data_IF_825283826199
#
_entry.id   IF_825283826199
#
_cell.length_a   1.000
_cell.length_b   1.000
_cell.length_c   1.000
_cell.angle_alpha   90.00
_cell.angle_beta   90.00
_cell.angle_gamma   90.00
#
_symmetry.space_group_name_H-M   'P 1'
#
loop_
_entity.id
_entity.type
_entity.pdbx_description
1 polymer ?
#
# COMPACT_ATOMS: atom_id res chain seq x y z
N UNK A 1 -9.69 7.86 -0.87
CA UNK A 1 -10.29 7.59 -2.50
C UNK A 1 -11.05 6.19 -3.29
N UNK A 2 -10.30 5.43 -2.37
CA UNK A 2 -10.36 4.03 -3.22
C UNK A 2 -12.22 3.51 -3.43
N UNK A 3 -12.75 4.10 -2.47
CA UNK A 3 -14.40 3.53 -2.40
C UNK A 3 -15.10 4.17 -2.52
N UNK A 4 -16.09 3.61 -3.96
CA UNK A 4 -17.37 4.22 -3.76
C UNK A 4 -18.33 3.39 -3.13
N UNK A 5 -18.93 4.37 -2.25
CA UNK A 5 -20.04 3.42 -1.05
C UNK A 5 -21.60 3.56 -1.96
N UNK A 6 -22.17 2.28 -2.38
CA UNK A 6 -23.51 2.09 -2.24
C UNK A 6 -24.63 1.91 -1.34
N UNK A 7 -25.18 2.76 -0.81
CA UNK A 7 -26.11 2.40 0.48
C UNK A 7 -26.49 1.42 0.09
N UNK A 8 -27.54 0.82 0.94
CA UNK A 8 -28.52 0.10 1.34
C UNK A 8 -28.54 -0.83 -0.02
N UNK A 9 -27.49 -1.51 -0.13
CA UNK A 9 -26.79 -2.37 -1.04
C UNK A 9 -25.71 -3.97 -0.55
N UNK A 10 -25.76 -5.07 -0.88
CA UNK A 10 -24.96 -5.64 -1.33
C UNK A 10 -25.11 -7.12 -2.17
N UNK A 11 -24.02 -7.38 -2.69
CA UNK A 11 -23.76 -8.73 -3.35
C UNK A 11 -25.10 -9.69 -3.46
N UNK A 12 -26.41 -9.80 -4.23
CA UNK A 12 -27.18 -9.92 -3.96
C UNK A 12 -27.76 -11.35 -4.80
N UNK A 13 -28.64 -12.41 -3.84
CA UNK A 13 -29.37 -13.61 -4.47
C UNK A 13 -28.83 -13.96 -5.29
N UNK A 14 -29.19 -14.06 -6.46
CA UNK A 14 -28.84 -14.93 -8.36
C UNK A 14 -27.36 -14.62 -8.22
N UNK A 15 -26.94 -13.44 -7.74
CA UNK A 15 -25.44 -13.31 -8.27
C UNK A 15 -24.57 -14.50 -8.41
N UNK A 16 -22.73 -14.55 -8.78
CA UNK A 16 -22.17 -15.61 -8.85
C UNK A 16 -21.67 -15.49 -7.61
N UNK A 17 -21.90 -16.38 -6.52
CA UNK A 17 -20.88 -16.55 -5.31
C UNK A 17 -20.10 -16.84 -5.53
N UNK A 18 -19.39 -17.76 -6.54
CA UNK A 18 -17.98 -18.00 -7.02
C UNK A 18 -16.82 -17.30 -6.77
N UNK A 19 -17.17 -15.86 -6.83
CA UNK A 19 -16.11 -14.85 -6.58
C UNK A 19 -16.05 -14.14 -4.98
N UNK A 20 -16.56 -15.18 -4.17
CA UNK A 20 -16.84 -14.91 -2.62
C UNK A 20 -15.12 -15.61 -2.40
N UNK A 21 -14.52 -14.36 -1.70
CA UNK A 21 -13.14 -14.13 -1.33
C UNK A 21 -13.47 -15.31 0.14
N UNK A 22 -13.87 -13.98 1.08
CA UNK A 22 -13.77 -14.68 2.61
C UNK A 22 -15.12 -13.67 3.32
N UNK A 23 -15.18 -14.00 4.38
CA UNK A 23 -16.28 -13.38 5.23
C UNK A 23 -15.53 -13.01 6.87
N UNK A 24 -15.53 -12.06 7.48
CA UNK A 24 -14.54 -11.49 8.05
C UNK A 24 -15.81 -10.51 8.97
N UNK A 25 -16.20 -11.27 10.78
CA UNK A 25 -16.96 -10.63 11.64
C UNK A 25 -16.32 -9.97 12.26
N UNK A 26 -16.85 -8.94 13.15
CA UNK A 26 -16.64 -8.15 14.04
C UNK A 26 -15.81 -6.91 13.29
N UNK A 27 -16.28 -6.62 12.10
CA UNK A 27 -15.31 -5.56 11.51
C UNK A 27 -16.17 -4.10 11.37
N UNK A 28 -15.59 -3.14 10.80
CA UNK A 28 -15.74 -1.64 10.62
C UNK A 28 -15.82 -1.64 8.98
N UNK A 29 -16.59 -0.78 8.84
CA UNK A 29 -15.81 -0.50 6.88
C UNK A 29 -14.89 0.13 7.18
N UNK A 30 -13.70 1.05 8.13
CA UNK A 30 -12.51 1.37 7.76
C UNK A 30 -11.79 -0.22 8.09
N UNK A 31 -12.07 -0.78 8.99
CA UNK A 31 -11.17 -2.19 8.88
C UNK A 31 -11.45 -2.91 7.41
N UNK A 32 -12.76 -3.04 6.69
CA UNK A 32 -13.13 -3.90 5.98
C UNK A 32 -11.97 -3.03 4.82
N UNK A 33 -12.01 -1.93 4.56
CA UNK A 33 -11.20 -1.28 3.50
C UNK A 33 -9.68 -1.68 3.25
N UNK A 34 -9.14 -1.39 4.54
CA UNK A 34 -8.17 -1.98 4.68
C UNK A 34 -7.61 -3.36 4.52
N UNK A 35 -8.45 -4.21 4.72
CA UNK A 35 -8.39 -6.01 4.50
C UNK A 35 -8.22 -5.90 3.25
N UNK A 36 -9.35 -5.27 2.44
CA UNK A 36 -9.37 -4.93 1.06
C UNK A 36 -8.04 -4.73 0.32
N UNK A 37 -7.57 -3.80 0.97
CA UNK A 37 -6.18 -2.88 0.11
C UNK A 37 -5.26 -4.22 0.44
N UNK A 38 -5.11 -5.05 1.85
CA UNK A 38 -4.16 -6.07 1.61
C UNK A 38 -4.21 -7.11 0.46
N UNK A 39 -5.66 -7.50 0.04
CA UNK A 39 -5.57 -8.42 -0.98
C UNK A 39 -6.26 -7.89 -2.55
N UNK A 40 -5.17 -7.69 -3.37
CA UNK A 40 -5.44 -7.06 -4.51
C UNK A 40 -6.33 -7.59 -5.29
N UNK A 41 -7.20 -9.09 -4.93
CA UNK A 41 -8.08 -9.62 -5.65
C UNK A 41 -9.43 -9.20 -5.29
N UNK A 42 -9.65 -8.59 -4.15
CA UNK A 42 -10.61 -8.00 -3.25
C UNK A 42 -10.92 -6.70 -4.22
N UNK A 43 -12.06 -7.02 -5.29
CA UNK A 43 -12.63 -5.79 -5.71
C UNK A 43 -13.70 -4.91 -5.36
N UNK A 44 -14.27 -5.35 -4.58
CA UNK A 44 -15.71 -5.05 -3.77
C UNK A 44 -15.72 -5.94 -2.33
N UNK A 45 -16.73 -5.11 -1.10
CA UNK A 45 -17.06 -5.75 -0.26
C UNK A 45 -18.35 -5.04 -0.04
N UNK A 46 -19.40 -6.11 0.64
CA UNK A 46 -20.14 -4.97 1.42
C UNK A 46 -20.24 -5.42 2.91
N UNK A 47 -20.69 -4.60 3.91
CA UNK A 47 -20.78 -4.72 5.40
C UNK A 47 -21.79 -4.33 6.16
N UNK A 48 -22.27 -5.38 7.12
CA UNK A 48 -23.88 -6.03 7.43
C UNK A 48 -24.08 -4.66 8.63
N UNK A 49 -24.46 -3.37 8.38
CA UNK A 49 -24.83 -2.92 9.93
C UNK A 49 -25.84 -3.49 10.57
N UNK A 50 -26.89 -4.52 10.24
CA UNK A 50 -27.86 -5.09 10.93
C UNK A 50 -27.34 -6.69 10.23
N UNK A 51 -28.30 -7.74 10.98
CA UNK A 51 -28.59 -8.47 10.33
C UNK A 51 -29.01 -8.75 9.06
N UNK A 52 -28.95 -9.78 7.95
CA UNK A 52 -29.34 -9.81 6.86
C UNK A 52 -29.60 -11.50 6.47
N UNK A 53 -30.57 -11.93 6.04
CA UNK A 53 -30.68 -13.76 5.31
C UNK A 53 -30.73 -13.37 3.86
N UNK A 54 -29.79 -13.98 3.31
CA UNK A 54 -30.45 -13.99 1.98
C UNK A 54 -30.68 -15.21 1.17
N UNK A 55 -32.11 -15.22 1.53
CA UNK A 55 -32.85 -16.75 1.10
C UNK A 55 -32.07 -17.38 -0.09
N UNK A 56 -32.18 -18.50 -0.23
CA UNK A 56 -31.69 -19.41 -1.22
C UNK A 56 -29.96 -19.72 -1.37
N UNK A 57 -29.05 -19.08 -0.26
CA UNK A 57 -28.01 -19.58 0.06
C UNK A 57 -27.65 -20.39 0.87
N UNK A 58 -28.26 -21.31 1.37
CA UNK A 58 -28.30 -21.88 2.95
C UNK A 58 -27.64 -21.13 4.26
N UNK A 59 -26.91 -21.42 4.75
CA UNK A 59 -25.59 -21.18 6.13
C UNK A 59 -24.97 -20.01 5.07
N UNK A 60 -24.64 -19.72 4.43
CA UNK A 60 -23.73 -19.09 3.50
C UNK A 60 -24.39 -17.62 3.36
N UNK A 61 -25.88 -17.52 3.63
CA UNK A 61 -26.56 -16.37 3.17
C UNK A 61 -26.81 -16.04 4.66
N UNK A 62 -26.08 -16.06 5.79
CA UNK A 62 -26.70 -15.52 6.86
C UNK A 62 -25.60 -14.87 7.31
N UNK A 63 -25.80 -13.53 7.57
CA UNK A 63 -25.13 -12.41 7.99
C UNK A 63 -25.43 -11.42 9.01
N UNK A 64 -24.40 -11.22 9.89
CA UNK A 64 -24.77 -11.04 11.11
C UNK A 64 -24.05 -9.26 10.91
N UNK A 65 -24.78 -8.59 12.30
CA UNK A 65 -24.31 -6.94 12.13
C UNK A 65 -22.81 -6.91 12.38
N UNK A 66 -22.22 -6.52 12.01
CA UNK A 66 -20.40 -6.49 12.07
C UNK A 66 -19.97 -6.98 10.89
N UNK A 67 -20.33 -8.05 10.02
CA UNK A 67 -19.97 -8.89 9.01
C UNK A 67 -19.69 -7.72 7.70
N UNK A 68 -18.28 -8.12 7.52
CA UNK A 68 -17.92 -7.81 6.08
C UNK A 68 -17.75 -9.10 4.80
N UNK A 69 -18.32 -8.60 4.22
CA UNK A 69 -17.89 -9.87 2.99
C UNK A 69 -17.83 -9.68 1.36
N UNK A 70 -15.74 -10.25 1.47
CA UNK A 70 -15.23 -9.81 0.32
C UNK A 70 -15.08 -10.56 -0.75
N UNK A 71 -15.48 -9.59 -1.91
CA UNK A 71 -15.17 -10.45 -3.42
C UNK A 71 -14.46 -10.11 -4.09
N UNK A 72 -14.01 -10.71 -5.47
CA UNK A 72 -13.49 -10.63 -6.92
C UNK A 72 -14.45 -10.32 -7.50
N UNK A 73 -14.07 -9.68 -9.09
CA UNK A 73 -14.91 -9.28 -10.30
C UNK A 73 -16.02 -8.55 -9.95
N UNK A 74 -16.84 -8.16 -10.35
CA UNK A 74 -17.60 -7.08 -10.81
C UNK A 74 -18.84 -7.59 -9.47
N UNK A 75 -19.76 -6.40 -8.77
CA UNK A 75 -20.73 -6.74 -8.22
C UNK A 75 -22.35 -7.07 -8.92
N UNK A 76 -22.82 -8.34 -8.84
CA UNK A 76 -24.42 -7.75 -8.79
C UNK A 76 -24.99 -7.65 -7.46
N UNK A 77 -25.65 -5.88 -6.99
CA UNK A 77 -26.04 -5.40 -6.22
C UNK A 77 -27.62 -5.40 -6.44
N UNK A 78 -28.20 -6.22 -5.42
CA UNK A 78 -29.71 -5.86 -5.22
C UNK A 78 -29.94 -4.81 -3.83
N UNK A 79 -31.02 -4.59 -3.27
CA UNK A 79 -31.25 -3.78 -2.31
C UNK A 79 -31.33 -5.08 -1.61
N UNK A 80 -30.53 -4.34 -0.20
CA UNK A 80 -30.65 -4.84 1.09
C UNK A 80 -30.23 -3.44 2.56
N UNK A 81 -31.41 -3.15 2.75
CA UNK A 81 -31.57 -1.71 3.67
C UNK A 81 -30.01 -2.24 5.02
N UNK A 82 -30.11 -3.12 4.87
CA UNK A 82 -28.95 -3.92 6.35
C UNK A 82 -28.20 -3.25 5.80
N UNK A 83 -27.18 -3.53 4.83
CA UNK A 83 -25.93 -3.36 4.15
C UNK A 83 -25.52 -2.26 3.48
N UNK A 84 -24.29 -1.82 3.39
CA UNK A 84 -23.85 -0.82 2.38
C UNK A 84 -22.62 -1.65 1.45
N UNK A 85 -22.60 -1.49 0.56
CA UNK A 85 -21.94 -2.29 -0.38
C UNK A 85 -20.42 -0.92 -0.95
N UNK A 86 -19.33 -1.49 -0.89
CA UNK A 86 -18.06 -0.98 -1.28
C UNK A 86 -17.17 -0.90 -2.22
N UNK A 87 -16.99 -0.45 -3.23
CA UNK A 87 -16.40 -0.74 -4.85
C UNK A 87 -14.64 -0.36 -4.82
N UNK A 88 -14.27 -0.67 -5.31
CA UNK A 88 -12.43 -0.55 -5.00
C UNK A 88 -12.88 0.45 -6.52
N UNK A 89 -12.35 1.55 -6.72
CA UNK A 89 -12.19 2.20 -8.02
C UNK A 89 -11.18 3.35 -8.52
N UNK A 90 -10.01 2.49 -7.38
CA UNK A 90 -8.64 3.67 -7.88
C UNK A 90 -7.91 3.31 -6.25
N UNK A 91 -6.90 4.10 -5.98
CA UNK A 91 -5.97 4.17 -4.90
C UNK A 91 -5.28 5.59 -4.74
N UNK A 92 -5.20 6.01 -3.71
CA UNK A 92 -4.63 7.04 -3.31
C UNK A 92 -3.38 7.39 -2.15
N UNK A 93 -2.30 6.94 -2.51
CA UNK A 93 -1.05 6.60 -2.34
C UNK A 93 -0.50 8.16 -2.14
N UNK A 94 0.20 8.00 -0.30
CA UNK A 94 1.16 9.36 0.19
C UNK A 94 2.24 9.10 0.67
N UNK A 95 3.17 9.35 0.32
CA UNK A 95 4.75 9.38 0.50
C UNK A 95 5.01 10.63 1.90
N UNK A 96 4.64 10.32 2.92
CA UNK A 96 5.33 11.24 3.87
C UNK A 96 6.18 11.22 5.03
N UNK A 97 6.92 12.30 5.47
CA UNK A 97 7.98 12.22 6.29
C UNK A 97 7.66 11.51 7.69
N UNK A 98 8.58 11.24 8.39
CA UNK A 98 7.97 10.91 9.64
C UNK A 98 7.56 11.66 10.84
N UNK A 99 8.05 12.73 10.54
CA UNK A 99 7.05 13.83 11.23
C UNK A 99 6.12 14.18 11.51
N UNK A 100 5.53 14.59 10.13
CA UNK A 100 4.41 14.53 9.35
C UNK A 100 3.31 13.29 8.91
N UNK A 101 3.60 11.89 9.75
CA UNK A 101 3.00 10.87 9.37
C UNK A 101 1.62 11.41 9.29
N UNK A 102 0.94 11.93 10.52
CA UNK A 102 -0.43 12.17 10.78
C UNK A 102 -1.03 13.03 9.93
N UNK A 103 -0.26 14.05 8.53
CA UNK A 103 -0.96 15.08 7.63
C UNK A 103 -1.87 14.03 6.85
N UNK A 104 -1.59 12.89 6.33
CA UNK A 104 -2.93 12.24 5.49
C UNK A 104 -4.16 11.99 5.85
N UNK A 105 -3.86 12.20 7.31
CA UNK A 105 -5.16 11.73 7.54
C UNK A 105 -6.12 13.04 8.09
N UNK A 106 -5.29 13.89 7.87
CA UNK A 106 -6.18 15.22 8.01
C UNK A 106 -7.72 15.25 7.11
N UNK A 107 -6.90 14.74 6.03
CA UNK A 107 -7.84 15.18 4.20
C UNK A 107 -9.05 14.07 4.24
N UNK A 108 -9.71 14.49 3.65
CA UNK A 108 -10.84 13.84 3.40
C UNK A 108 -11.91 14.24 2.09
N UNK A 109 -12.61 12.88 1.52
CA UNK A 109 -13.67 13.30 0.43
C UNK A 109 -14.43 13.60 0.94
N UNK A 110 -15.38 14.58 -0.27
CA UNK A 110 -17.09 14.59 0.04
C UNK A 110 -17.85 14.10 0.84
N UNK A 111 -17.62 13.03 0.78
CA UNK A 111 -18.85 12.15 1.52
C UNK A 111 -18.09 11.97 3.33
N UNK A 112 -17.01 12.59 3.46
CA UNK A 112 -15.94 12.52 5.18
C UNK A 112 -14.95 11.35 5.04
N UNK A 113 -14.98 10.35 3.69
CA UNK A 113 -14.43 9.55 4.14
C UNK A 113 -13.02 10.10 4.01
N UNK A 114 -11.55 9.00 4.15
CA UNK A 114 -10.39 9.34 4.17
C UNK A 114 -9.69 9.30 2.51
N UNK A 115 -9.71 10.66 2.28
CA UNK A 115 -9.12 11.12 0.93
C UNK A 115 -7.76 10.49 0.38
N UNK A 116 -7.30 9.85 1.45
CA UNK A 116 -5.82 8.81 1.50
C UNK A 116 -5.88 7.44 1.62
N UNK A 117 -5.56 6.79 0.92
CA UNK A 117 -6.25 4.89 1.13
C UNK A 117 -4.82 4.78 2.08
N UNK A 118 -3.34 4.74 1.24
CA UNK A 118 -2.06 4.22 1.62
C UNK A 118 -1.34 5.48 1.91
N UNK A 119 -0.61 5.01 3.34
CA UNK A 119 0.44 6.12 3.74
C UNK A 119 1.90 5.61 3.77
N UNK A 120 3.01 5.81 3.38
CA UNK A 120 4.18 5.78 2.97
C UNK A 120 5.21 6.14 4.03
N UNK A 121 5.58 5.76 4.66
CA UNK A 121 6.55 6.65 5.61
C UNK A 121 7.87 6.71 5.41
N UNK A 122 8.29 7.78 4.82
CA UNK A 122 9.60 8.11 3.72
C UNK A 122 10.42 8.31 4.81
N UNK A 123 11.51 8.58 4.86
CA UNK A 123 12.11 6.65 4.55
C UNK A 123 12.95 6.52 6.34
N UNK A 124 12.92 5.14 6.83
CA UNK A 124 13.79 4.22 7.87
C UNK A 124 14.79 4.21 6.32
N UNK A 125 15.91 3.38 7.13
CA UNK A 125 17.05 2.92 6.56
C UNK A 125 17.67 1.45 6.32
N UNK A 126 18.18 1.20 5.42
CA UNK A 126 19.62 -0.12 5.17
C UNK A 126 20.54 0.26 5.50
N UNK A 127 21.34 0.20 7.21
CA UNK A 127 22.90 0.39 6.69
C UNK A 127 23.74 -1.09 7.51
N UNK A 128 25.11 -0.80 7.08
CA UNK A 128 25.87 -1.76 8.10
C UNK A 128 26.49 -0.57 9.03
N UNK A 129 27.41 -1.13 10.36
CA UNK A 129 28.09 -0.41 11.02
C UNK A 129 29.12 0.09 10.98
N UNK A 130 29.71 1.15 10.98
CA UNK A 130 28.83 2.19 11.67
C UNK A 130 28.10 2.65 11.09
N UNK A 131 26.69 3.57 11.29
CA UNK A 131 25.88 3.99 10.92
C UNK A 131 26.53 5.56 11.09
N UNK A 132 25.25 6.21 10.31
CA UNK A 132 25.70 7.58 9.95
C UNK A 132 25.28 8.30 11.30
N UNK A 133 25.85 9.28 11.58
CA UNK A 133 25.63 10.60 12.80
C UNK A 133 23.39 10.33 12.77
N UNK A 134 23.21 9.80 13.95
CA UNK A 134 21.70 10.42 14.41
C UNK A 134 20.89 9.13 13.94
N UNK A 135 21.63 8.40 12.88
CA UNK A 135 20.49 6.71 12.86
C UNK A 135 20.87 6.06 14.11
N UNK A 136 19.69 5.52 14.37
CA UNK A 136 19.26 3.86 15.45
C UNK A 136 18.77 3.02 14.96
N UNK A 137 19.30 1.93 15.48
CA UNK A 137 18.78 0.46 15.12
C UNK A 137 17.04 0.55 15.48
N UNK A 138 16.00 -0.13 14.55
CA UNK A 138 14.51 -0.07 15.19
C UNK A 138 14.15 -1.21 15.45
N UNK A 139 14.91 -2.29 15.39
CA UNK A 139 14.62 -3.76 15.67
C UNK A 139 15.97 -4.56 16.82
N UNK A 140 15.23 -3.90 18.51
CA UNK A 140 16.27 -3.83 18.91
C UNK A 140 16.80 -5.17 19.97
N UNK A 141 15.21 -6.08 19.70
CA UNK A 141 15.34 -7.81 19.95
C UNK A 141 15.64 -8.68 18.89
N UNK A 142 16.20 -8.29 17.74
CA UNK A 142 16.81 -9.27 16.76
C UNK A 142 18.34 -8.76 16.99
N UNK A 143 18.99 -9.98 17.48
CA UNK A 143 20.68 -10.11 17.83
C UNK A 143 20.81 -10.24 15.67
N UNK A 144 21.65 -9.48 15.80
CA UNK A 144 22.32 -8.92 14.05
C UNK A 144 23.61 -9.43 14.31
N UNK A 145 24.25 -10.38 13.15
CA UNK A 145 25.46 -11.02 13.42
C UNK A 145 25.88 -9.90 12.50
N UNK A 146 27.51 -10.08 13.16
CA UNK A 146 28.52 -8.96 12.54
C UNK A 146 28.36 -8.45 11.25
N UNK A 147 28.21 -7.72 10.85
CA UNK A 147 28.44 -7.52 9.08
C UNK A 147 27.59 -7.54 8.57
N UNK A 148 26.52 -8.23 9.44
CA UNK A 148 24.91 -7.91 8.35
C UNK A 148 24.38 -6.38 8.96
N UNK A 149 23.74 -6.10 7.94
CA UNK A 149 22.43 -4.97 7.42
C UNK A 149 21.52 -4.52 8.58
N UNK A 150 21.34 -3.76 9.48
CA UNK A 150 20.63 -3.33 10.22
C UNK A 150 18.97 -2.45 9.37
N UNK A 151 18.24 -2.46 10.16
CA UNK A 151 17.04 -1.49 9.99
C UNK A 151 17.30 -0.39 10.84
N UNK A 152 17.53 0.44 10.36
CA UNK A 152 17.87 1.50 10.90
C UNK A 152 17.09 3.12 10.45
N UNK A 153 16.43 4.43 11.91
CA UNK A 153 16.22 5.42 11.40
C UNK A 153 16.64 6.59 12.49
N UNK A 154 16.25 7.71 12.06
CA UNK A 154 16.80 8.88 13.06
C UNK A 154 15.43 8.86 14.20
N UNK A 155 15.54 9.60 14.84
CA UNK A 155 15.02 9.46 16.10
C UNK A 155 13.84 9.83 16.34
N UNK A 156 13.05 10.27 15.11
CA UNK A 156 11.11 10.52 14.21
C UNK A 156 11.17 8.90 14.61
N UNK A 157 11.60 7.90 13.54
CA UNK A 157 11.54 6.58 13.90
C UNK A 157 11.52 5.78 15.04
N UNK A 158 12.62 5.86 15.77
CA UNK A 158 12.68 5.57 17.36
C UNK A 158 11.57 5.94 18.10
N UNK A 159 11.09 6.88 18.08
CA UNK A 159 9.24 7.63 18.60
C UNK A 159 8.27 7.07 18.22
N UNK A 160 8.29 5.97 17.00
CA UNK A 160 7.21 5.97 16.70
C UNK A 160 6.34 4.83 17.47
N UNK A 161 5.17 5.26 17.77
CA UNK A 161 4.36 3.70 18.71
C UNK A 161 3.30 3.38 17.87
N UNK A 162 2.65 2.01 18.00
CA UNK A 162 1.79 1.30 17.66
C UNK A 162 0.13 2.89 17.89
N UNK A 163 0.25 3.21 18.87
CA UNK A 163 -0.85 4.17 18.77
C UNK A 163 -0.94 5.23 17.58
N UNK A 164 0.42 5.61 17.65
CA UNK A 164 0.27 6.69 16.14
C UNK A 164 0.00 6.15 14.65
N UNK A 165 0.73 4.71 14.70
CA UNK A 165 -0.06 4.14 13.80
C UNK A 165 -1.83 3.92 13.40
N UNK A 166 -2.71 3.60 14.75
CA UNK A 166 -3.49 3.36 14.76
C UNK A 166 -4.29 4.50 14.58
N UNK A 167 -4.32 5.75 14.84
CA UNK A 167 -4.66 7.13 14.14
C UNK A 167 -5.29 7.10 13.24
N UNK A 168 -4.20 6.79 12.07
CA UNK A 168 -4.62 6.43 10.06
C UNK A 168 -5.45 5.51 10.55
N UNK A 169 -4.75 4.59 10.66
CA UNK A 169 -5.64 3.22 10.86
C UNK A 169 -7.26 3.03 11.20
N UNK A 170 -7.00 3.95 11.91
CA UNK A 170 -8.73 3.61 12.99
C UNK A 170 -9.56 4.92 11.66
N UNK A 171 -9.00 5.83 10.52
CA UNK A 171 -9.83 6.01 9.31
C UNK A 171 -10.06 5.42 7.80
N UNK A 172 -9.73 4.05 8.24
CA UNK A 172 -9.18 3.23 7.59
C UNK A 172 -7.75 3.46 6.22
N UNK A 173 -7.10 4.17 6.83
CA UNK A 173 -6.04 4.62 6.27
C UNK A 173 -4.96 3.15 6.02
N UNK A 174 -4.24 2.43 5.22
CA UNK A 174 -3.68 1.43 5.22
C UNK A 174 -1.68 2.18 5.52
N UNK A 175 -0.73 1.55 6.61
CA UNK A 175 0.33 2.36 6.68
C UNK A 175 1.15 1.56 6.84
N UNK A 176 2.18 1.78 5.73
CA UNK A 176 3.58 1.25 5.13
C UNK A 176 4.73 1.50 5.78
N UNK A 177 6.00 1.31 6.03
CA UNK A 177 7.35 1.56 6.56
C UNK A 177 8.37 1.64 5.33
N UNK A 178 8.51 2.72 4.40
CA UNK A 178 10.01 2.74 3.64
C UNK A 178 10.64 2.29 4.18
N UNK A 179 11.78 1.07 3.47
CA UNK A 179 13.15 1.95 3.99
C UNK A 179 13.69 1.75 2.58
N UNK A 180 14.64 2.74 2.53
CA UNK A 180 15.67 3.38 1.67
C UNK A 180 17.05 2.58 1.65
N UNK A 181 17.92 2.42 1.32
CA UNK A 181 19.47 2.58 0.80
C UNK A 181 19.90 3.77 1.53
N UNK A 182 21.00 3.37 1.98
CA UNK A 182 21.36 4.68 2.56
C UNK A 182 23.31 4.81 2.59
N UNK A 183 23.66 4.89 1.30
CA UNK A 183 24.86 5.30 1.23
C UNK A 183 25.66 4.41 1.10
N UNK A 184 25.81 3.33 1.73
CA UNK A 184 26.89 2.44 1.93
C UNK A 184 26.57 1.23 1.38
N UNK A 185 27.37 0.38 1.67
CA UNK A 185 27.44 -0.79 0.46
C UNK A 185 26.16 -2.07 0.75
N UNK A 186 25.82 -1.48 1.84
CA UNK A 186 24.24 -2.48 2.28
C UNK A 186 23.07 -1.73 1.55
N UNK A 187 22.01 -3.01 1.23
CA UNK A 187 20.61 -2.34 0.45
C UNK A 187 19.92 -3.50 -0.03
N UNK A 188 18.80 -3.26 -0.61
CA UNK A 188 17.77 -4.51 -1.27
C UNK A 188 18.51 -5.31 -2.24
N UNK A 189 18.97 -4.83 -2.85
CA UNK A 189 19.51 -5.62 -4.26
C UNK A 189 21.48 -5.89 -4.00
N UNK A 190 21.74 -6.11 -1.88
CA UNK A 190 22.99 -6.15 -2.25
C UNK A 190 22.92 -7.16 -1.23
N UNK A 191 21.85 -8.46 -0.57
CA UNK A 191 22.31 -9.30 0.09
C UNK A 191 22.69 -10.50 -0.47
N UNK A 192 23.66 -11.14 0.42
CA UNK A 192 24.53 -12.08 -0.71
C UNK A 192 24.08 -13.05 -0.10
N UNK A 193 23.47 -13.48 0.66
CA UNK A 193 22.63 -14.95 0.78
C UNK A 193 21.68 -14.84 1.30
N UNK A 194 20.85 -16.24 1.79
CA UNK A 194 19.72 -16.13 2.31
C UNK A 194 20.00 -16.09 3.84
N UNK A 195 20.71 -16.26 4.72
CA UNK A 195 20.74 -16.30 5.78
C UNK A 195 21.11 -14.61 6.30
N UNK A 196 21.71 -13.58 5.57
CA UNK A 196 21.74 -12.81 5.76
C UNK A 196 20.40 -11.78 5.36
N UNK A 197 19.61 -12.43 4.17
CA UNK A 197 17.88 -11.61 4.11
C UNK A 197 17.37 -12.36 4.93
N UNK A 198 17.59 -13.58 5.91
CA UNK A 198 16.45 -13.81 7.09
C UNK A 198 16.61 -13.43 8.13
N UNK A 199 17.81 -13.10 8.28
CA UNK A 199 17.88 -11.82 9.53
C UNK A 199 17.41 -10.37 9.61
N UNK A 200 17.90 -9.98 8.25
CA UNK A 200 17.16 -8.51 8.17
C UNK A 200 14.98 -8.76 8.19
N UNK A 201 15.08 -9.75 7.27
CA UNK A 201 13.53 -9.81 7.39
C UNK A 201 13.13 -10.25 8.77
N UNK A 202 13.65 -10.82 9.74
CA UNK A 202 13.12 -10.93 11.24
C UNK A 202 13.51 -9.69 11.77
N UNK A 203 14.29 -8.39 11.34
CA UNK A 203 14.22 -7.06 11.36
C UNK A 203 12.96 -6.57 11.37
N UNK A 204 12.55 -6.32 10.13
CA UNK A 204 11.63 -5.92 9.48
C UNK A 204 10.10 -6.59 10.33
N UNK A 205 10.23 -7.34 10.52
CA UNK A 205 8.97 -8.50 11.28
C UNK A 205 9.06 -7.36 12.60
N UNK A 206 9.92 -7.39 13.49
CA UNK A 206 10.10 -7.16 14.50
C UNK A 206 9.18 -5.48 14.72
N UNK A 207 9.82 -4.79 13.93
CA UNK A 207 9.23 -3.22 13.38
C UNK A 207 7.89 -3.63 13.03
N UNK A 208 7.33 -4.24 12.17
CA UNK A 208 5.69 -4.33 11.72
C UNK A 208 4.99 -4.97 12.79
N UNK A 209 5.75 -5.61 13.80
CA UNK A 209 4.69 -5.89 14.70
C UNK A 209 4.70 -5.11 16.03
N UNK A 210 6.08 -4.65 16.18
CA UNK A 210 5.89 -3.48 17.21
C UNK A 210 5.26 -2.21 17.02
N UNK A 211 5.07 -1.86 15.79
CA UNK A 211 4.45 -0.91 15.19
C UNK A 211 2.79 -0.99 14.76
N UNK A 212 2.67 -2.31 14.49
CA UNK A 212 0.98 -2.61 13.59
C UNK A 212 1.63 -2.07 12.68
N UNK A 213 2.14 -2.29 11.87
CA UNK A 213 2.01 -1.86 10.77
C UNK A 213 1.06 -2.60 9.56
N UNK A 214 0.87 -1.87 8.45
CA UNK A 214 0.39 -3.19 7.11
C UNK A 214 1.35 -3.85 5.84
N UNK A 215 2.41 -2.85 6.06
CA UNK A 215 3.29 -3.80 5.65
C UNK A 215 4.51 -2.71 5.10
N UNK A 216 5.41 -3.14 4.54
CA UNK A 216 7.11 -2.54 3.85
C UNK A 216 6.96 -2.03 2.80
N UNK A 217 7.46 -1.23 2.10
CA UNK A 217 7.50 -0.24 0.73
C UNK A 217 9.02 -0.45 1.08
N UNK A 218 9.50 -1.04 -0.54
CA UNK A 218 11.07 -0.89 -1.32
C UNK A 218 10.93 0.27 -1.70
N UNK A 219 12.28 0.66 -1.11
CA UNK A 219 12.89 1.94 -2.48
C UNK A 219 14.39 1.76 -2.41
N UNK A 220 14.69 1.02 -3.65
CA UNK A 220 16.12 -0.07 -4.06
C UNK A 220 16.86 1.54 -4.39
N UNK A 221 17.47 2.55 -4.11
CA UNK A 221 17.76 3.80 -4.36
C UNK A 221 18.83 3.86 -3.45
N UNK A 222 19.86 4.98 -4.24
CA UNK A 222 21.22 5.21 -2.84
C UNK A 222 22.08 4.31 -2.24
N UNK A 223 21.91 3.17 -3.02
CA UNK A 223 23.27 2.34 -2.25
C UNK A 223 24.70 2.46 -3.13
N UNK A 224 25.82 2.48 -2.56
CA UNK A 224 26.89 2.73 -3.45
C UNK A 224 27.64 1.27 -3.77
N UNK A 225 26.94 -0.08 -4.04
CA UNK A 225 27.51 -1.02 -4.14
C UNK A 225 27.58 -0.55 -5.96
N UNK A 226 28.30 -0.74 -6.45
CA UNK A 226 28.78 -1.37 -7.47
C UNK A 226 28.47 -2.59 -8.62
N UNK A 227 28.27 -3.58 -7.58
CA UNK A 227 27.83 -5.30 -8.26
C UNK A 227 26.61 -5.33 -7.26
N UNK A 228 25.55 -5.57 -7.54
CA UNK A 228 24.09 -5.82 -7.18
C UNK A 228 23.47 -7.23 -7.99
N UNK A 229 23.45 -7.83 -6.79
CA UNK A 229 22.96 -9.25 -6.46
C UNK A 229 21.72 -8.86 -7.04
N UNK A 230 21.20 -9.73 -8.24
CA UNK A 230 20.13 -9.59 -9.39
C UNK A 230 19.34 -10.49 -8.17
N UNK A 231 19.54 -11.52 -7.71
CA UNK A 231 18.45 -12.03 -6.97
C UNK A 231 18.24 -11.55 -5.84
N UNK A 232 19.00 -10.65 -5.26
CA UNK A 232 18.54 -10.22 -4.06
C UNK A 232 17.45 -9.84 -3.58
N UNK A 233 16.46 -8.94 -4.87
CA UNK A 233 15.25 -8.45 -4.11
C UNK A 233 14.13 -10.08 -3.96
N UNK A 234 14.10 -10.58 -5.09
CA UNK A 234 13.51 -11.82 -4.63
C UNK A 234 13.65 -12.52 -3.94
N UNK A 235 14.64 -13.13 -3.56
CA UNK A 235 15.47 -13.58 -2.19
C UNK A 235 14.92 -12.78 -0.78
N UNK A 236 15.10 -11.96 -0.78
CA UNK A 236 14.39 -11.17 0.75
C UNK A 236 12.83 -10.95 0.61
N UNK A 237 12.04 -10.83 -0.18
CA UNK A 237 10.96 -10.50 -0.59
C UNK A 237 9.82 -11.86 -0.15
N UNK A 238 11.25 -12.85 -1.01
CA UNK A 238 10.60 -14.56 -1.03
C UNK A 238 10.17 -14.55 0.75
N UNK A 239 11.64 -14.49 1.46
CA UNK A 239 11.72 -14.51 2.92
C UNK A 239 10.74 -14.05 3.64
N UNK A 240 10.20 -12.76 3.52
CA UNK A 240 9.48 -11.60 3.98
C UNK A 240 8.24 -12.43 4.05
N UNK A 241 8.13 -12.93 2.64
CA UNK A 241 6.39 -13.09 2.56
C UNK A 241 5.95 -14.55 3.53
N UNK A 242 7.67 -15.71 3.47
CA UNK A 242 7.59 -16.69 4.16
C UNK A 242 6.94 -16.38 5.69
N UNK A 243 8.06 -15.15 6.06
CA UNK A 243 8.07 -15.11 7.46
C UNK A 243 7.23 -13.78 8.00
N UNK A 244 5.96 -13.62 7.11
CA UNK A 244 5.16 -12.17 7.21
C UNK A 244 4.21 -12.09 5.85
N UNK A 245 3.36 -13.76 5.91
CA UNK A 245 2.56 -13.78 4.39
C UNK A 245 1.29 -12.81 4.28
N UNK A 246 1.11 -11.87 5.42
CA UNK A 246 -0.37 -11.18 5.29
C UNK A 246 -0.04 -9.87 4.74
N UNK A 247 1.54 -9.26 5.02
CA UNK A 247 1.67 -7.92 5.23
C UNK A 247 1.86 -7.66 3.28
N UNK A 248 1.58 -6.45 3.23
CA UNK A 248 1.91 -5.45 1.74
C UNK A 248 3.22 -5.45 1.66
N UNK A 249 3.84 -6.07 0.46
CA UNK A 249 5.02 -6.02 0.18
C UNK A 249 5.03 -5.04 -0.98
N UNK A 250 5.26 -3.37 -1.12
CA UNK A 250 5.13 -2.63 -2.33
C UNK A 250 6.51 -2.11 -2.28
N UNK A 251 6.44 -1.82 -3.44
CA UNK A 251 7.94 -0.92 -4.14
C UNK A 251 8.04 0.09 -5.16
N UNK A 252 8.83 1.65 -4.50
CA UNK A 252 9.09 2.00 -5.26
C UNK A 252 9.91 1.69 -7.09
N UNK A 253 9.34 1.94 -8.03
CA UNK A 253 9.41 1.57 -9.21
C UNK A 253 9.96 2.86 -10.33
N UNK A 254 11.68 2.27 -10.56
CA UNK A 254 12.16 3.40 -11.46
C UNK A 254 13.41 2.29 -11.77
N UNK A 255 13.76 2.24 -12.91
CA UNK A 255 15.41 1.84 -13.22
C UNK A 255 15.64 0.86 -12.87
N UNK A 256 15.02 -0.20 -12.66
CA UNK A 256 15.06 -1.90 -12.11
C UNK A 256 14.29 -2.74 -12.68
N UNK A 257 13.79 -2.25 -14.05
CA UNK A 257 13.43 -3.84 -14.47
C UNK A 257 13.83 -5.14 -14.28
N UNK A 258 15.60 -4.66 -14.00
CA UNK A 258 16.32 -6.04 -14.83
C UNK A 258 16.12 -6.77 -12.99
N UNK A 259 15.57 -6.30 -11.98
CA UNK A 259 15.25 -7.48 -11.22
C UNK A 259 13.88 -7.83 -10.82
N UNK A 260 13.32 -7.91 -12.29
CA UNK A 260 12.07 -8.71 -12.12
C UNK A 260 12.10 -9.68 -12.35
N UNK A 261 13.11 -10.28 -13.26
CA UNK A 261 13.27 -11.64 -14.37
C UNK A 261 14.09 -12.63 -13.42
N UNK A 262 15.37 -12.08 -12.34
CA UNK A 262 15.65 -13.34 -11.78
C UNK A 262 14.71 -13.99 -10.55
N UNK A 263 15.22 -14.98 -10.40
CA UNK A 263 14.34 -16.15 -9.63
C UNK A 263 14.86 -16.88 -8.34
N UNK A 264 14.17 -16.78 -7.63
CA UNK A 264 14.41 -17.58 -6.27
C UNK A 264 13.28 -18.42 -5.43
N UNK A 265 13.46 -19.52 -5.63
CA UNK A 265 12.39 -20.97 -5.05
C UNK A 265 11.42 -20.88 -6.05
N UNK A 266 11.69 -20.82 -7.79
CA UNK A 266 10.73 -20.86 -8.08
C UNK A 266 9.88 -19.53 -7.87
N UNK A 267 9.67 -18.48 -7.90
CA UNK A 267 9.58 -17.22 -7.65
C UNK A 267 10.07 -16.01 -8.06
N UNK A 268 10.11 -15.19 -8.82
CA UNK A 268 9.72 -13.64 -9.33
C UNK A 268 9.76 -12.41 -8.20
N UNK A 269 9.80 -11.60 -8.51
CA UNK A 269 9.61 -10.51 -7.26
C UNK A 269 8.26 -9.99 -7.89
N UNK A 270 7.76 -10.09 -8.80
CA UNK A 270 6.08 -9.91 -9.31
C UNK A 270 5.73 -10.59 -8.07
N UNK A 271 5.91 -12.15 -8.32
CA UNK A 271 4.83 -13.25 -7.48
C UNK A 271 5.14 -12.89 -6.21
N UNK A 272 5.91 -11.89 -5.17
CA UNK A 272 5.83 -11.09 -3.74
C UNK A 272 5.62 -9.53 -3.79
N UNK A 273 5.61 -8.85 -5.02
CA UNK A 273 5.31 -7.83 -4.53
C UNK A 273 3.29 -7.79 -4.33
N UNK A 274 2.51 -6.87 -3.33
CA UNK A 274 1.57 -7.08 -3.38
C UNK A 274 1.37 -5.62 -4.68
N UNK A 275 2.32 -4.49 -4.23
CA UNK A 275 1.84 -3.18 -5.57
C UNK A 275 2.83 -2.60 -5.78
N UNK A 276 3.29 -1.89 -7.04
CA UNK A 276 4.25 -1.25 -7.29
C UNK A 276 3.74 0.52 -7.51
N UNK A 277 4.51 1.68 -7.18
CA UNK A 277 4.22 2.63 -7.35
C UNK A 277 5.57 3.14 -8.35
N UNK A 278 5.24 3.50 -9.65
CA UNK A 278 6.14 4.16 -11.07
C UNK A 278 6.51 5.60 -10.33
N UNK A 279 7.72 5.82 -10.00
CA UNK A 279 8.81 6.90 -9.55
C UNK A 279 8.66 7.88 -10.47
N UNK A 280 8.69 8.15 -11.98
CA UNK A 280 9.47 8.58 -12.83
C UNK A 280 8.36 10.11 -13.04
N UNK A 281 8.32 11.08 -12.08
CA UNK A 281 7.61 11.97 -11.91
C UNK A 281 7.98 12.91 -12.86
N UNK A 282 6.17 13.16 -13.72
CA UNK A 282 6.08 14.18 -14.50
C UNK A 282 6.37 13.45 -16.21
N UNK A 283 6.70 12.18 -16.30
CA UNK A 283 6.65 10.85 -17.17
C UNK A 283 5.57 10.69 -17.39
N UNK A 284 4.19 10.77 -18.86
CA UNK A 284 3.04 10.53 -18.96
C UNK A 284 2.83 9.05 -18.67
N UNK A 285 1.86 8.37 -17.58
CA UNK A 285 2.06 7.03 -17.09
C UNK A 285 2.10 5.81 -18.58
N UNK A 286 1.13 6.22 -19.88
CA UNK A 286 1.83 5.67 -20.85
C UNK A 286 2.92 5.25 -21.56
N UNK A 287 3.99 5.98 -20.54
CA UNK A 287 5.54 5.57 -21.09
C UNK A 287 6.10 4.73 -20.14
N UNK A 288 5.81 4.42 -18.90
CA UNK A 288 6.32 3.59 -18.10
C UNK A 288 5.57 2.60 -17.18
N UNK A 289 3.89 2.20 -17.09
CA UNK A 289 3.41 1.95 -16.51
C UNK A 289 3.71 0.55 -17.38
N UNK A 290 3.34 0.34 -18.32
CA UNK A 290 3.05 -0.80 -19.51
C UNK A 290 4.30 -1.81 -19.42
N UNK A 291 5.76 -1.42 -19.04
CA UNK A 291 7.20 -1.89 -18.99
C UNK A 291 6.66 -3.00 -18.15
N UNK A 292 5.82 -2.27 -16.85
CA UNK A 292 6.19 -3.04 -15.52
C UNK A 292 4.65 -3.98 -15.70
N UNK A 293 4.16 -3.95 -16.58
CA UNK A 293 2.77 -5.21 -16.81
C UNK A 293 3.47 -5.91 -18.04
N UNK A 294 4.03 -5.41 -18.79
CA UNK A 294 5.04 -6.36 -20.03
C UNK A 294 5.74 -7.49 -18.66
N UNK A 295 6.36 -6.96 -17.87
CA UNK A 295 7.12 -7.95 -16.36
C UNK A 295 6.51 -8.71 -15.76
N UNK A 296 5.08 -8.74 -15.76
CA UNK A 296 3.87 -9.63 -15.17
C UNK A 296 3.14 -9.09 -14.23
N UNK A 297 3.56 -7.54 -13.22
CA UNK A 297 2.64 -6.99 -12.45
C UNK A 297 1.27 -6.74 -13.35
N UNK A 298 0.29 -7.25 -12.20
CA UNK A 298 -1.20 -6.63 -12.92
C UNK A 298 -1.74 -4.91 -12.70
N UNK A 299 -2.04 -4.57 -13.76
CA UNK A 299 -2.53 -3.52 -13.87
C UNK A 299 -3.47 -2.73 -12.23
N UNK A 300 -4.23 -3.05 -11.91
CA UNK A 300 -4.81 -3.29 -10.67
C UNK A 300 -4.10 -3.54 -9.44
N UNK A 301 -2.38 -3.49 -9.50
CA UNK A 301 -1.86 -3.27 -8.50
C UNK A 301 -0.36 -2.29 -8.75
N UNK A 302 -0.67 -1.39 -9.74
CA UNK A 302 -0.04 -0.85 -10.43
C UNK A 302 -0.38 0.83 -10.49
N UNK A 303 0.11 2.22 -9.66
CA UNK A 303 -0.10 3.57 -9.36
C UNK A 303 1.18 4.14 -10.17
N UNK A 304 0.64 5.01 -10.93
CA UNK A 304 1.38 6.13 -10.70
C UNK A 304 1.78 7.21 -9.86
N UNK A 305 2.90 7.69 -10.12
CA UNK A 305 3.39 8.58 -9.17
C UNK A 305 3.51 9.99 -9.96
N UNK A 306 3.34 11.16 -8.96
CA UNK A 306 3.57 12.58 -8.98
C UNK A 306 3.77 13.83 -8.23
N UNK A 307 4.60 14.00 -8.20
CA UNK A 307 5.43 15.46 -7.48
C UNK A 307 5.29 16.68 -8.01
N UNK A 308 4.89 17.94 -7.31
CA UNK A 308 5.00 19.24 -7.52
C UNK A 308 6.19 19.88 -8.08
N UNK A 309 7.50 19.04 -7.44
CA UNK A 309 8.63 19.44 -8.20
C UNK A 309 9.02 19.02 -9.30
N UNK A 310 8.25 17.86 -9.87
CA UNK A 310 8.49 17.44 -11.27
C UNK A 310 7.12 17.30 -12.10
N UNK A 311 6.08 17.91 -12.21
CA UNK A 311 4.79 18.15 -12.80
C UNK A 311 4.85 17.90 -13.72
N UNK A 312 3.43 17.07 -13.99
CA UNK A 312 3.21 16.49 -15.34
C UNK A 312 2.47 17.72 -16.29
N UNK A 313 2.73 17.52 -17.53
CA UNK A 313 2.36 18.52 -18.47
C UNK A 313 0.93 18.03 -18.73
N UNK A 314 0.04 17.09 -18.24
CA UNK A 314 -0.89 16.82 -18.47
C UNK A 314 -1.98 15.86 -16.90
N UNK A 315 -1.96 16.49 -15.77
CA UNK A 315 -2.38 15.28 -14.86
C UNK A 315 -3.89 14.84 -15.27
N UNK A 316 -4.63 15.70 -15.25
CA UNK A 316 -5.63 15.25 -15.80
C UNK A 316 -5.97 14.44 -16.98
N UNK A 317 -5.31 14.22 -18.13
CA UNK A 317 -5.28 13.33 -19.18
C UNK A 317 -4.49 11.55 -18.60
N UNK A 318 -3.56 12.18 -18.05
CA UNK A 318 -2.70 11.03 -17.10
C UNK A 318 -3.50 10.05 -16.22
N UNK A 319 -4.34 10.73 -15.26
CA UNK A 319 -5.68 10.37 -14.66
C UNK A 319 -6.54 9.99 -15.71
N UNK A 320 -6.74 10.13 -16.33
CA UNK A 320 -7.97 9.84 -17.43
C UNK A 320 -7.73 8.58 -18.20
N UNK A 321 -6.66 8.56 -18.43
CA UNK A 321 -5.43 7.37 -19.17
C UNK A 321 -5.50 6.35 -18.48
N UNK A 322 -4.89 6.30 -16.88
CA UNK A 322 -4.79 5.58 -15.94
C UNK A 322 -6.44 4.58 -16.21
N UNK A 323 -7.20 5.19 -15.76
CA UNK A 323 -8.86 4.62 -15.03
C UNK A 323 -9.12 4.11 -16.43
N UNK A 324 -8.28 4.72 -17.46
CA UNK A 324 -9.22 4.00 -19.02
C UNK A 324 -8.58 2.48 -18.92
N UNK A 325 -7.24 2.80 -19.05
CA UNK A 325 -6.57 1.59 -18.50
C UNK A 325 -6.63 0.23 -17.55
N UNK A 326 -7.47 0.44 -16.35
CA UNK A 326 -7.43 -0.24 -15.57
C UNK A 326 -6.46 -0.13 -14.54
N UNK A 327 -5.33 0.85 -14.01
CA UNK A 327 -4.31 1.24 -13.59
C UNK A 327 -4.80 1.58 -12.02
N UNK A 328 -4.63 1.01 -10.97
CA UNK A 328 -4.91 0.97 -10.09
C UNK A 328 -4.64 2.12 -9.36
N UNK A 329 -4.55 3.60 -9.63
CA UNK A 329 -4.25 4.69 -9.05
C UNK A 329 -3.18 5.65 -9.19
N UNK A 330 -2.92 6.66 -8.30
CA UNK A 330 -2.29 7.92 -8.35
C UNK A 330 -1.71 7.59 -6.51
N UNK A 331 -0.11 8.48 -6.52
CA UNK A 331 0.52 8.50 -5.73
C UNK A 331 1.05 9.58 -5.73
N UNK A 332 1.66 10.58 -4.64
CA UNK A 332 1.82 12.05 -4.29
C UNK A 332 3.36 11.71 -3.45
N UNK A 333 4.10 12.16 -3.61
CA UNK A 333 5.56 12.29 -2.64
C UNK A 333 5.58 13.71 -1.87
N UNK A 334 6.06 13.36 -0.74
CA UNK A 334 5.81 14.58 0.36
C UNK A 334 5.13 15.65 0.44
N UNK A 335 4.16 14.18 0.70
CA UNK A 335 2.69 15.09 1.24
C UNK A 335 2.66 16.15 2.56
N UNK A 336 3.71 16.40 3.23
CA UNK A 336 3.54 17.77 4.06
C UNK A 336 3.83 18.57 3.50
N UNK A 337 4.17 18.89 2.15
CA UNK A 337 3.92 20.16 1.81
C UNK A 337 2.75 20.43 1.12
N UNK A 338 2.65 20.98 0.96
CA UNK A 338 1.20 22.34 0.47
C UNK A 338 1.23 21.68 -0.90
N UNK A 339 1.76 22.55 -1.81
CA UNK A 339 1.76 21.95 -3.01
C UNK A 339 1.47 20.47 -3.54
N UNK A 340 2.67 19.31 -2.63
CA UNK A 340 1.97 18.13 -3.09
C UNK A 340 0.60 17.97 -2.37
N UNK A 341 0.12 18.48 -1.46
CA UNK A 341 -1.33 18.06 -0.76
C UNK A 341 -2.27 18.58 -2.22
N UNK A 342 -2.15 20.08 -2.49
CA UNK A 342 -3.14 20.60 -3.79
C UNK A 342 -3.14 19.90 -4.99
N UNK A 343 -1.73 18.87 -5.32
CA UNK A 343 -1.44 18.24 -6.23
C UNK A 343 -2.52 17.03 -6.21
N UNK A 344 -2.69 16.44 -4.79
CA UNK A 344 -3.20 15.35 -4.93
C UNK A 344 -4.70 15.29 -4.65
N UNK A 345 -5.00 16.53 -4.13
CA UNK A 345 -6.10 17.11 -4.44
C UNK A 345 -7.35 16.96 -5.71
N UNK A 346 -6.28 17.94 -6.53
CA UNK A 346 -6.78 17.75 -7.93
C UNK A 346 -6.87 16.91 -9.17
N UNK A 347 -5.91 15.34 -8.85
CA UNK A 347 -5.55 14.56 -9.16
C UNK A 347 -6.73 13.47 -8.18
N UNK A 348 -7.20 13.75 -6.71
CA UNK A 348 -8.55 12.94 -6.94
C UNK A 348 -9.54 13.35 -7.18
N UNK A 349 -9.66 15.14 -7.93
CA UNK A 349 -10.82 15.45 -8.12
C UNK A 349 -11.09 14.58 -9.43
N UNK A 350 -9.78 14.60 -10.78
CA UNK A 350 -9.80 14.44 -11.56
C UNK A 350 -10.00 12.76 -11.60
N UNK A 351 -10.22 12.23 -11.15
CA UNK A 351 -10.33 10.88 -10.32
C UNK A 351 -11.97 9.93 -10.47
N UNK A 352 -12.75 11.36 -9.12
CA UNK A 352 -13.24 10.85 -9.01
C UNK A 352 -14.72 11.87 -9.48
N UNK A 353 -14.22 13.07 -9.85
CA UNK A 353 -15.03 14.42 -10.47
C UNK A 353 -14.80 15.34 -9.51
N UNK A 354 -15.25 16.37 -9.96
CA UNK A 354 -14.88 17.90 -9.07
C UNK A 354 -15.68 17.99 -7.96
N UNK A 355 -15.09 18.15 -7.08
CA UNK A 355 -15.91 18.76 -5.43
C UNK A 355 -15.75 17.22 -4.44
N UNK A 356 -14.83 16.26 -5.26
CA UNK A 356 -14.57 15.39 -4.00
C UNK A 356 -13.65 14.97 -3.26
N UNK A 357 -12.80 16.15 -3.15
CA UNK A 357 -11.75 16.38 -2.26
C UNK A 357 -12.09 17.90 -1.57
N UNK A 358 -11.92 17.28 -0.05
CA UNK A 358 -12.17 18.56 1.39
C UNK A 358 -10.89 19.40 1.06
N UNK A 359 -10.78 20.28 0.86
CA UNK A 359 -9.55 21.71 0.79
C UNK A 359 -9.04 21.66 2.32
N UNK A 360 -10.26 21.68 3.11
CA UNK A 360 -9.91 22.21 4.55
C UNK A 360 -9.58 20.54 5.40
N UNK A 361 -8.53 21.10 5.97
CA UNK A 361 -8.15 19.96 6.47
C UNK A 361 -8.54 19.65 7.86
N UNK A 362 -8.93 18.49 8.01
CA UNK A 362 -10.36 18.35 9.34
C UNK A 362 -9.21 16.94 10.17
N UNK A 363 -7.85 17.88 11.23
CA UNK A 363 -7.23 17.74 11.78
C UNK A 363 -8.16 17.78 13.35
N UNK A 364 -7.76 16.42 13.81
CA UNK A 364 -8.26 16.88 15.61
C UNK A 364 -7.41 17.77 16.15
#
# INVERSE_FOLDING_TARGET
>A
MAWTKKANSAMFKGANWNTLIKKVSNCTPELAKRIAIKDPKISFFFFCREAMILENLGDKGIFRAGDAVFFSGEPWYGSAPQCDSYEKTGMSVAYVNVENIQTPGCYTMADGSAAVDVVCIFAANINNMPFPAGSFQLAPNTKVPNGYPYVVGSQGYVNLTAATIQKLQNKGITVLLTLLNNHDYSGWSEFPDAATATNFAQQLKEVVNRLGLDGIDIDDEYSKSTDPNPSSLVMVTTIMKELMPDIIISKALFDDAQYFTPTYKNRTLVDNLTYGWEMSYGVPPEYILPTYYGLGMAKDTLVCGFSSGHPSSSPSNDVSWLKENGYEGIMVYAFQDQPNVALLGDLVNYWNGDGNWNKIPNCP
#
